data_IF_921789916460
#
_entry.id   IF_921789916460
#
_cell.length_a   1.000
_cell.length_b   1.000
_cell.length_c   1.000
_cell.angle_alpha   90.00
_cell.angle_beta   90.00
_cell.angle_gamma   90.00
#
_symmetry.space_group_name_H-M   'P 1'
#
loop_
_entity.id
_entity.type
_entity.pdbx_description
1 polymer ?
#
# COMPACT_ATOMS: atom_id res chain seq x y z
N UNK A 1 24.45 44.97 -8.32
CA UNK A 1 24.02 43.66 -8.80
C UNK A 1 22.69 43.55 -8.17
N UNK A 2 21.66 42.94 -7.72
CA UNK A 2 20.57 42.36 -7.66
C UNK A 2 20.85 40.84 -7.58
N UNK A 3 21.12 39.91 -6.33
CA UNK A 3 21.29 38.52 -6.38
C UNK A 3 19.87 38.16 -5.91
N UNK A 4 19.10 38.41 -6.58
CA UNK A 4 17.82 36.97 -6.05
C UNK A 4 17.85 35.51 -5.81
N UNK A 5 18.19 35.54 -4.27
CA UNK A 5 18.14 33.89 -3.78
C UNK A 5 16.51 33.40 -3.90
N UNK A 6 16.48 32.97 -4.93
CA UNK A 6 15.40 32.23 -5.50
C UNK A 6 15.57 30.88 -4.63
N UNK A 7 14.68 31.03 -3.46
CA UNK A 7 14.40 29.48 -2.53
C UNK A 7 13.80 28.70 -3.36
N UNK A 8 14.50 27.60 -4.43
CA UNK A 8 13.33 26.40 -5.06
C UNK A 8 12.67 25.82 -3.79
N UNK A 9 11.11 26.32 -3.75
CA UNK A 9 10.61 25.34 -2.72
C UNK A 9 10.29 23.75 -3.96
N UNK A 10 11.21 22.69 -4.02
CA UNK A 10 10.78 22.02 -4.20
C UNK A 10 9.15 21.61 -3.30
N UNK A 11 8.22 21.32 -4.13
CA UNK A 11 6.76 20.69 -3.33
C UNK A 11 7.55 19.54 -3.71
N UNK A 12 7.87 18.49 -3.57
CA UNK A 12 7.65 17.21 -3.72
C UNK A 12 6.11 16.88 -3.76
N UNK A 13 5.14 16.97 -4.85
CA UNK A 13 4.11 16.72 -5.09
C UNK A 13 4.49 15.00 -5.40
N UNK A 14 4.37 14.68 -3.85
CA UNK A 14 4.28 13.17 -3.51
C UNK A 14 2.44 12.93 -4.08
N UNK A 15 2.38 12.86 -5.48
CA UNK A 15 1.47 12.10 -6.50
C UNK A 15 0.96 10.83 -5.67
N UNK A 16 1.00 10.73 -4.53
CA UNK A 16 0.27 9.58 -3.84
C UNK A 16 -1.26 9.56 -4.48
N UNK A 17 -1.14 9.04 -5.61
CA UNK A 17 -2.47 7.93 -6.54
C UNK A 17 -3.46 7.94 -5.54
N UNK A 18 -4.67 8.63 -5.79
CA UNK A 18 -5.76 8.47 -4.89
C UNK A 18 -6.49 6.80 -4.92
N UNK A 19 -5.80 6.02 -4.48
CA UNK A 19 -6.99 4.73 -4.07
C UNK A 19 -8.30 4.92 -3.94
N UNK A 20 -8.65 3.81 -4.21
CA UNK A 20 -9.89 3.85 -4.14
C UNK A 20 -10.49 2.74 -3.16
N UNK A 21 -11.26 2.15 -2.44
CA UNK A 21 -11.44 0.89 -1.77
C UNK A 21 -11.56 -0.06 -2.01
N UNK A 22 -11.85 -0.70 -3.39
CA UNK A 22 -11.58 -1.23 -3.93
C UNK A 22 -10.02 -2.27 -3.88
N UNK A 23 -8.85 -1.35 -4.44
CA UNK A 23 -7.51 -1.19 -4.45
C UNK A 23 -6.70 -1.69 -2.66
N UNK A 24 -7.70 -0.78 -1.87
CA UNK A 24 -7.10 -0.59 -0.82
C UNK A 24 -7.35 -2.29 -0.11
N UNK A 25 -8.76 -2.88 -0.53
CA UNK A 25 -8.50 -4.42 -0.25
C UNK A 25 -7.99 -5.71 -1.07
N UNK A 26 -7.41 -4.64 -2.04
CA UNK A 26 -6.64 -5.43 -3.07
C UNK A 26 -5.28 -5.68 -2.20
N UNK A 27 -4.51 -4.75 -1.68
CA UNK A 27 -3.15 -3.95 -0.22
C UNK A 27 -3.84 -4.86 0.40
N UNK A 28 -4.79 -5.02 1.16
CA UNK A 28 -5.54 -5.75 2.47
C UNK A 28 -4.86 -7.34 2.25
N UNK A 29 -5.18 -7.95 0.80
CA UNK A 29 -5.25 -8.85 0.77
C UNK A 29 -3.96 -9.29 -0.04
N UNK A 30 -3.39 -8.29 -0.86
CA UNK A 30 -1.70 -8.70 -0.75
C UNK A 30 -0.83 -8.87 0.46
N UNK A 31 -1.17 -8.01 1.36
CA UNK A 31 -0.08 -7.58 2.69
C UNK A 31 -0.05 -8.63 3.87
N UNK A 32 -1.65 -9.38 3.54
CA UNK A 32 -2.11 -10.93 4.42
C UNK A 32 -1.03 -11.74 4.32
N UNK A 33 -1.34 -11.83 2.75
CA UNK A 33 -0.13 -13.02 2.14
C UNK A 33 1.73 -12.54 2.51
N UNK A 34 1.82 -11.40 2.45
CA UNK A 34 3.35 -11.29 2.82
C UNK A 34 3.55 -11.12 4.24
N UNK A 35 2.68 -10.98 5.15
CA UNK A 35 2.95 -11.08 6.79
C UNK A 35 2.98 -12.89 6.71
N UNK A 36 2.42 -13.11 6.20
CA UNK A 36 2.13 -14.33 6.65
C UNK A 36 2.91 -15.53 6.11
N UNK A 37 3.83 -14.96 4.94
CA UNK A 37 4.49 -16.11 4.40
C UNK A 37 5.54 -15.63 4.00
N UNK A 38 6.15 -14.57 4.21
CA UNK A 38 7.40 -13.56 3.84
C UNK A 38 8.23 -13.06 4.85
N UNK A 39 8.21 -11.51 4.52
CA UNK A 39 9.46 -10.48 5.43
C UNK A 39 8.41 -9.43 6.19
N UNK A 40 6.88 -9.67 5.80
CA UNK A 40 5.65 -8.99 6.62
C UNK A 40 6.34 -7.74 5.90
N UNK A 41 4.98 -6.46 6.86
CA UNK A 41 5.43 -4.93 6.43
C UNK A 41 6.29 -4.24 7.64
N UNK A 42 7.59 -3.54 7.14
CA UNK A 42 8.12 -2.61 8.10
C UNK A 42 7.14 -1.50 8.62
N UNK A 43 7.62 -0.52 9.61
CA UNK A 43 6.72 0.19 10.23
C UNK A 43 6.19 1.44 9.35
N UNK A 44 6.95 1.80 8.04
CA UNK A 44 6.46 2.96 6.75
C UNK A 44 5.57 2.27 6.33
N UNK A 45 5.20 0.71 5.85
CA UNK A 45 4.64 0.02 5.04
C UNK A 45 3.14 0.08 6.27
N UNK A 46 3.11 -0.18 7.39
CA UNK A 46 2.17 -0.29 7.83
C UNK A 46 1.87 1.24 8.70
N UNK A 47 1.94 2.31 8.56
CA UNK A 47 1.72 3.10 8.97
C UNK A 47 1.16 3.73 7.24
N UNK A 48 1.42 3.62 6.32
CA UNK A 48 0.76 4.07 4.90
C UNK A 48 -0.26 2.90 5.08
N UNK A 49 -0.34 2.15 5.15
CA UNK A 49 -1.54 1.25 5.16
C UNK A 49 -2.86 1.92 6.40
N UNK A 50 -2.60 2.17 7.23
CA UNK A 50 -3.49 2.89 7.96
C UNK A 50 -3.79 3.79 7.38
N UNK A 51 -3.20 4.97 7.32
CA UNK A 51 -3.15 5.95 6.10
C UNK A 51 -4.20 5.83 4.77
N UNK A 52 -4.18 4.77 4.15
CA UNK A 52 -5.14 4.47 3.39
C UNK A 52 -6.37 4.19 3.71
N UNK A 53 -6.47 3.02 4.69
CA UNK A 53 -7.42 2.88 5.70
C UNK A 53 -8.17 3.99 6.42
N UNK A 54 -7.96 4.98 6.52
CA UNK A 54 -8.38 6.38 6.98
C UNK A 54 -9.26 7.22 6.06
N UNK A 55 -8.08 7.14 4.77
CA UNK A 55 -8.69 7.85 3.36
C UNK A 55 -10.01 7.31 3.22
N UNK A 56 -10.39 5.89 3.55
CA UNK A 56 -11.80 5.49 3.16
C UNK A 56 -12.61 5.14 4.24
N UNK A 57 -12.45 5.52 5.64
CA UNK A 57 -13.23 5.42 6.52
C UNK A 57 -13.56 3.57 6.77
N UNK A 58 -12.46 3.03 6.26
CA UNK A 58 -12.14 1.85 6.62
C UNK A 58 -11.38 1.26 7.52
N UNK A 59 -10.61 2.24 8.48
CA UNK A 59 -9.69 2.23 9.63
C UNK A 59 -10.58 1.84 10.93
N UNK A 60 -11.63 1.91 10.89
CA UNK A 60 -12.88 1.90 12.12
C UNK A 60 -13.36 0.06 11.98
N UNK A 61 -12.97 -0.86 10.59
CA UNK A 61 -13.37 -2.06 9.99
C UNK A 61 -11.99 -2.75 10.90
N UNK A 62 -12.30 -3.93 11.61
CA UNK A 62 -11.53 -4.82 11.95
C UNK A 62 -10.82 -5.08 10.80
N UNK A 63 -9.47 -5.39 10.71
CA UNK A 63 -8.53 -5.96 9.67
C UNK A 63 -9.02 -7.21 9.21
N UNK A 64 -9.49 -8.31 10.32
CA UNK A 64 -9.80 -9.39 9.73
C UNK A 64 -10.79 -9.70 8.83
N UNK A 65 -11.91 -8.40 9.05
CA UNK A 65 -13.41 -8.39 8.92
C UNK A 65 -12.93 -8.12 7.33
N UNK A 66 -11.94 -7.13 6.95
CA UNK A 66 -11.68 -6.85 5.79
C UNK A 66 -10.71 -7.52 4.75
N UNK A 67 -9.96 -8.40 5.47
CA UNK A 67 -9.41 -10.13 4.53
C UNK A 67 -10.49 -11.05 4.14
N UNK A 68 -11.63 -10.31 5.02
CA UNK A 68 -12.75 -11.81 4.37
C UNK A 68 -13.80 -11.18 3.10
N UNK A 69 -13.45 -10.06 2.74
CA UNK A 69 -13.29 -9.54 1.30
C UNK A 69 -13.32 -9.94 0.39
N UNK A 70 -14.18 -9.96 -1.11
CA UNK A 70 -13.73 -11.13 -2.07
C UNK A 70 -12.52 -10.73 -2.65
N UNK A 71 -12.37 -8.91 -2.67
CA UNK A 71 -11.16 -8.88 -3.20
C UNK A 71 -10.02 -8.77 -2.49
N UNK A 72 -10.05 -8.93 -1.14
CA UNK A 72 -8.56 -8.96 -0.06
C UNK A 72 -8.75 -10.66 -0.60
N UNK A 73 -9.51 -11.34 -0.81
CA UNK A 73 -9.07 -12.78 -0.87
C UNK A 73 -8.59 -12.63 -2.14
N UNK A 74 -9.00 -12.50 -3.09
CA UNK A 74 -9.23 -12.92 -4.80
C UNK A 74 -7.41 -12.44 -5.05
N UNK A 75 -7.02 -10.95 -4.24
CA UNK A 75 -5.57 -10.40 -3.83
C UNK A 75 -4.64 -11.29 -3.00
N UNK A 76 -4.78 -12.21 -2.15
CA UNK A 76 -4.05 -12.86 -1.34
C UNK A 76 -4.15 -14.28 -2.00
N UNK A 77 -4.95 -14.82 -3.05
CA UNK A 77 -4.68 -15.84 -3.85
C UNK A 77 -3.91 -15.42 -4.92
N UNK A 78 -3.83 -14.18 -5.33
CA UNK A 78 -2.92 -13.98 -6.48
C UNK A 78 -1.68 -13.67 -5.98
N UNK A 79 -1.44 -13.57 -4.99
CA UNK A 79 -0.08 -13.51 -4.24
C UNK A 79 0.90 -14.32 -3.79
N UNK A 80 -0.45 -15.48 -3.46
CA UNK A 80 0.11 -16.82 -3.25
C UNK A 80 0.47 -17.64 -4.27
N UNK A 81 0.02 -17.66 -5.61
CA UNK A 81 0.66 -17.59 -7.35
C UNK A 81 1.68 -16.92 -7.03
N UNK A 82 2.19 -15.75 -7.04
CA UNK A 82 3.26 -15.05 -7.51
C UNK A 82 4.32 -15.40 -6.59
N UNK A 83 4.12 -15.68 -5.31
CA UNK A 83 5.14 -16.10 -4.31
C UNK A 83 6.00 -14.09 -3.52
N UNK A 84 6.81 -14.37 -3.04
CA UNK A 84 7.43 -13.29 -2.27
C UNK A 84 8.01 -12.39 -3.47
N UNK A 85 9.07 -13.00 -4.25
CA UNK A 85 9.60 -12.00 -4.84
C UNK A 85 8.55 -11.14 -6.22
N UNK A 86 7.83 -11.82 -6.97
CA UNK A 86 6.97 -11.27 -8.01
C UNK A 86 5.95 -10.84 -6.80
N UNK A 87 5.15 -11.01 -6.01
CA UNK A 87 4.28 -10.11 -5.36
C UNK A 87 4.70 -8.95 -5.13
N UNK A 88 5.92 -8.53 -4.67
CA UNK A 88 6.91 -7.54 -4.37
C UNK A 88 6.95 -6.43 -5.75
N UNK A 89 7.25 -7.20 -6.88
CA UNK A 89 8.08 -6.54 -8.15
C UNK A 89 6.38 -6.15 -8.55
N UNK A 90 5.22 -7.03 -8.46
CA UNK A 90 3.98 -6.06 -9.34
C UNK A 90 3.22 -5.10 -7.88
N UNK A 91 3.33 -5.49 -6.67
CA UNK A 91 2.96 -4.26 -5.74
C UNK A 91 3.89 -2.89 -6.26
N UNK A 92 5.19 -2.70 -6.47
CA UNK A 92 5.90 -1.88 -6.80
C UNK A 92 5.43 -1.52 -8.75
N UNK A 93 5.16 -1.98 -9.48
CA UNK A 93 4.32 -2.04 -10.78
C UNK A 93 3.27 -0.78 -10.45
N UNK A 94 2.04 -1.28 -9.30
CA UNK A 94 1.57 -0.82 -8.64
C UNK A 94 1.19 0.32 -8.34
N UNK A 95 2.21 1.35 -7.94
CA UNK A 95 2.66 2.28 -6.85
C UNK A 95 2.21 1.40 -5.63
N UNK A 96 1.99 0.29 -5.01
CA UNK A 96 2.17 0.08 -3.76
C UNK A 96 3.25 -0.97 -3.14
N UNK A 97 4.24 -1.00 -3.39
CA UNK A 97 5.41 -1.41 -3.57
C UNK A 97 6.15 -0.99 -1.99
N UNK A 98 5.79 0.49 -1.63
CA UNK A 98 5.49 0.67 -0.39
C UNK A 98 5.23 0.30 0.52
N UNK A 99 4.48 -0.68 0.38
CA UNK A 99 3.46 -1.43 1.94
C UNK A 99 4.06 -2.51 1.87
N UNK A 100 4.96 -3.16 1.24
CA UNK A 100 5.75 -4.24 1.33
C UNK A 100 7.08 -4.61 1.52
N UNK A 101 7.82 -5.43 2.29
CA UNK A 101 9.19 -5.25 2.59
C UNK A 101 9.64 -5.81 1.62
#
# INVERSE_FOLDING_TARGET
>A
MKIILTLLFLTSNFSALALSPNEMLVIVGAVKYYNENCSGLNSAGFQRMNKGLKRFKMNKIPIPILEQQLLAISSYQTAKKFGCIKTKNEAYKAGFGQYIN
#
